data_IF_157791563348
#
_entry.id   IF_157791563348
#
_cell.length_a   1.000
_cell.length_b   1.000
_cell.length_c   1.000
_cell.angle_alpha   90.00
_cell.angle_beta   90.00
_cell.angle_gamma   90.00
#
_symmetry.space_group_name_H-M   'P 1'
#
loop_
_entity.id
_entity.type
_entity.pdbx_description
1 polymer ?
#
# COMPACT_ATOMS: atom_id res chain seq x y z
N UNK A 1 4.91 -11.97 -24.10
CA UNK A 1 5.23 -12.17 -22.85
C UNK A 1 6.11 -11.79 -21.94
N UNK A 2 5.61 -10.49 -21.56
CA UNK A 2 5.75 -9.54 -20.44
C UNK A 2 5.63 -9.69 -19.20
N UNK A 3 6.99 -10.00 -18.59
CA UNK A 3 7.11 -10.76 -17.00
C UNK A 3 6.49 -9.76 -16.24
N UNK A 4 5.27 -9.67 -15.52
CA UNK A 4 5.02 -9.00 -14.36
C UNK A 4 6.08 -9.04 -13.25
N UNK A 5 7.50 -8.48 -13.77
CA UNK A 5 8.09 -8.41 -12.58
C UNK A 5 8.02 -7.33 -11.33
N UNK A 6 6.59 -7.98 -10.59
CA UNK A 6 6.89 -7.24 -9.33
C UNK A 6 7.28 -7.34 -8.05
N UNK A 7 7.48 -6.71 -7.60
CA UNK A 7 9.05 -7.05 -6.31
C UNK A 7 7.86 -8.24 -5.34
N UNK A 8 8.20 -9.13 -5.03
CA UNK A 8 7.82 -10.14 -3.82
C UNK A 8 7.89 -9.37 -2.88
N UNK A 9 5.92 -9.73 -2.26
CA UNK A 9 5.70 -8.81 -0.97
C UNK A 9 5.44 -10.08 -0.32
N UNK A 10 5.73 -10.29 1.21
CA UNK A 10 5.41 -10.98 1.82
C UNK A 10 4.09 -10.54 2.71
N UNK A 11 2.94 -11.31 2.95
CA UNK A 11 1.51 -10.87 3.11
C UNK A 11 1.88 -10.89 4.97
N UNK A 12 1.38 -9.72 5.84
CA UNK A 12 1.02 -10.07 7.02
C UNK A 12 2.80 -9.30 7.67
N UNK A 13 3.67 -8.97 6.59
CA UNK A 13 4.81 -8.28 7.06
C UNK A 13 4.39 -6.90 7.18
N UNK A 14 5.06 -5.68 8.24
CA UNK A 14 4.61 -3.74 7.69
C UNK A 14 5.88 -3.32 7.16
N UNK A 15 5.54 -2.97 6.08
CA UNK A 15 6.95 -2.07 4.97
C UNK A 15 6.62 -0.48 5.41
N UNK A 16 7.60 -0.12 5.78
CA UNK A 16 7.76 1.37 5.99
C UNK A 16 7.30 2.11 4.79
N UNK A 17 6.65 2.77 5.21
CA UNK A 17 6.29 3.93 3.86
C UNK A 17 7.13 5.31 3.93
N UNK A 18 8.29 5.11 2.82
CA UNK A 18 9.43 6.23 2.77
C UNK A 18 9.08 7.44 1.63
N UNK A 19 7.51 7.47 1.18
CA UNK A 19 7.12 8.82 0.71
C UNK A 19 5.75 8.59 0.41
N UNK A 20 5.29 8.67 1.47
CA UNK A 20 3.97 9.14 2.05
C UNK A 20 3.41 10.57 1.73
N UNK A 21 1.83 10.66 1.97
CA UNK A 21 1.43 11.67 1.63
C UNK A 21 1.61 12.57 3.42
N UNK A 22 1.35 13.99 3.39
CA UNK A 22 1.34 14.66 4.53
C UNK A 22 0.54 14.01 5.38
N UNK A 23 -0.37 13.00 5.66
CA UNK A 23 -1.32 12.79 6.81
C UNK A 23 -2.27 11.40 6.38
N UNK A 24 -2.58 10.92 7.47
CA UNK A 24 -3.03 9.33 6.98
C UNK A 24 -4.10 9.71 6.62
N UNK A 25 -5.49 10.71 6.25
CA UNK A 25 -6.64 10.97 5.72
C UNK A 25 -6.30 11.36 4.21
N UNK A 26 -5.05 11.82 3.80
CA UNK A 26 -4.64 12.08 2.80
C UNK A 26 -4.28 10.60 1.49
N UNK A 27 -4.33 9.22 2.63
CA UNK A 27 -4.41 8.35 1.83
C UNK A 27 -5.78 7.61 1.54
N UNK A 28 -7.08 8.21 1.88
CA UNK A 28 -8.16 7.80 1.47
C UNK A 28 -8.52 8.55 0.35
N UNK A 29 -9.66 7.59 -0.29
CA UNK A 29 -9.79 8.23 -1.85
C UNK A 29 -8.50 7.02 -2.73
N UNK A 30 -8.40 7.91 -4.08
CA UNK A 30 -7.19 7.84 -4.88
C UNK A 30 -5.76 8.20 -4.23
N UNK A 31 -5.13 7.71 -3.75
CA UNK A 31 -3.33 7.92 -3.70
C UNK A 31 -2.37 7.31 -4.37
N UNK A 32 -1.25 7.61 -4.30
CA UNK A 32 -0.48 6.94 -4.54
C UNK A 32 0.89 7.39 -3.26
N UNK A 33 1.45 6.20 -3.05
CA UNK A 33 3.03 6.30 -1.96
C UNK A 33 4.06 5.33 -1.89
N UNK A 34 5.11 5.63 -1.84
CA UNK A 34 6.02 4.35 -1.89
C UNK A 34 6.65 3.62 -0.59
N UNK A 35 6.58 2.42 -0.84
CA UNK A 35 7.05 1.67 0.75
C UNK A 35 8.78 0.78 0.05
N UNK A 36 9.44 0.84 1.29
CA UNK A 36 10.62 0.43 1.01
C UNK A 36 10.74 -1.50 1.19
N UNK A 37 10.35 -1.60 0.01
CA UNK A 37 10.32 -3.24 -0.35
C UNK A 37 11.55 -3.88 -0.37
N UNK A 38 11.14 -5.16 0.19
CA UNK A 38 12.71 -6.35 0.31
C UNK A 38 13.44 -6.47 -0.98
N UNK A 39 13.34 -5.68 -2.29
CA UNK A 39 13.91 -6.04 -3.29
C UNK A 39 14.27 -4.54 -3.64
N UNK A 40 13.87 -3.50 -2.99
CA UNK A 40 13.33 -2.12 -3.35
C UNK A 40 12.85 -0.84 -3.14
N UNK A 41 12.46 0.13 -3.73
CA UNK A 41 11.58 0.83 -3.10
C UNK A 41 10.51 0.46 -4.21
N UNK A 42 9.12 0.12 -3.59
CA UNK A 42 7.76 0.02 -4.59
C UNK A 42 6.73 1.08 -4.31
N UNK A 43 6.74 1.43 -5.88
CA UNK A 43 5.40 2.28 -5.92
C UNK A 43 4.02 1.81 -5.63
N UNK A 44 3.12 2.57 -4.75
CA UNK A 44 1.63 1.72 -4.53
C UNK A 44 0.47 2.67 -4.90
N UNK A 45 -0.02 2.43 -5.63
CA UNK A 45 -1.24 3.28 -6.47
C UNK A 45 -2.75 2.55 -6.38
N UNK A 46 -3.74 3.70 -6.26
CA UNK A 46 -5.08 2.49 -5.63
C UNK A 46 -5.99 3.68 -4.96
N UNK A 47 -6.79 2.90 -4.13
CA UNK A 47 -7.90 3.65 -3.37
C UNK A 47 -8.19 3.23 -1.92
N UNK A 48 -7.87 4.01 -1.31
CA UNK A 48 -8.08 4.13 0.27
C UNK A 48 -9.24 4.65 0.71
N UNK A 49 -9.95 3.34 1.77
CA UNK A 49 -11.42 3.40 2.02
C UNK A 49 -10.43 3.20 3.89
N UNK A 50 -11.61 4.33 4.69
CA UNK A 50 -11.66 3.88 6.08
C UNK A 50 -11.82 2.36 6.76
N UNK A 51 -10.57 1.63 7.50
CA UNK A 51 -10.84 0.28 8.15
C UNK A 51 -11.73 0.56 9.49
N UNK A 52 -10.36 1.28 10.31
CA UNK A 52 -11.17 1.16 11.32
C UNK A 52 -9.93 2.21 12.35
N UNK A 53 -10.70 3.13 13.05
CA UNK A 53 -9.45 4.23 14.48
C UNK A 53 -8.63 5.12 12.90
N UNK A 54 -7.40 4.60 13.43
CA UNK A 54 -5.59 5.20 12.81
C UNK A 54 -5.59 4.03 11.38
N UNK A 55 -6.23 3.42 11.11
CA UNK A 55 -6.08 2.48 9.79
C UNK A 55 -7.05 2.28 8.53
N UNK A 56 -6.08 2.67 7.29
CA UNK A 56 -6.41 2.84 6.13
C UNK A 56 -6.68 1.52 5.19
N UNK A 57 -7.84 0.83 4.94
CA UNK A 57 -7.27 -0.32 4.31
C UNK A 57 -7.23 0.43 2.36
N UNK A 58 -5.68 0.09 2.36
CA UNK A 58 -5.49 0.82 0.47
C UNK A 58 -5.77 -0.82 -0.47
N UNK A 59 -6.45 -0.69 -1.60
CA UNK A 59 -7.28 -1.16 -2.53
C UNK A 59 -5.91 -0.54 -3.59
N UNK A 60 -4.36 -1.50 -4.10
CA UNK A 60 -3.57 -0.62 -4.83
C UNK A 60 -4.29 -1.63 -5.87
N UNK A 61 -4.51 -0.55 -7.21
CA UNK A 61 -4.62 -0.87 -9.05
C UNK A 61 -4.12 -1.17 -9.48
N UNK A 62 -3.97 -1.72 -10.52
CA UNK A 62 -2.73 -2.00 -11.85
C UNK A 62 -3.19 -0.80 -12.70
N UNK A 63 -1.84 -0.44 -13.07
CA UNK A 63 -1.91 0.77 -13.82
C UNK A 63 -2.75 0.69 -15.48
N UNK A 64 -2.70 -0.89 -15.77
CA UNK A 64 -3.62 -1.25 -17.19
C UNK A 64 -4.77 -1.20 -17.12
N UNK A 65 -5.86 -1.68 -15.81
CA UNK A 65 -6.99 -1.59 -15.96
C UNK A 65 -6.83 -2.03 -14.11
N UNK A 66 -8.59 -1.84 -13.61
CA UNK A 66 -8.79 -1.48 -12.42
C UNK A 66 -9.48 -2.65 -11.28
N UNK A 67 -8.49 -3.49 -11.79
CA UNK A 67 -8.47 -4.96 -10.81
C UNK A 67 -7.86 -4.65 -9.58
N UNK A 68 -8.46 -4.68 -8.08
CA UNK A 68 -7.37 -4.90 -7.35
C UNK A 68 -5.75 -6.58 -7.58
N UNK A 69 -4.81 -5.52 -7.17
CA UNK A 69 -3.26 -6.20 -7.26
C UNK A 69 -3.36 -6.53 -6.07
N UNK A 70 -3.82 -5.88 -5.04
CA UNK A 70 -3.18 -6.33 -3.25
C UNK A 70 -4.06 -5.09 -3.24
N UNK A 71 -4.27 -5.75 -0.99
CA UNK A 71 -4.89 -4.70 -0.12
C UNK A 71 -3.92 -4.91 0.54
N UNK A 72 -3.73 -4.16 1.42
CA UNK A 72 -2.79 -3.16 2.56
C UNK A 72 -3.75 -2.21 3.33
N UNK A 73 -3.44 -2.50 4.66
CA UNK A 73 -3.58 -1.50 5.94
C UNK A 73 -2.97 -0.79 6.08
N UNK A 74 -2.81 0.23 5.83
CA UNK A 74 -2.38 1.24 6.36
C UNK A 74 -2.12 2.00 7.31
N UNK A 75 -0.90 2.77 8.30
CA UNK A 75 -1.34 2.71 9.80
C UNK A 75 -0.36 3.78 10.17
N UNK A 76 -0.46 4.80 10.50
CA UNK A 76 0.85 5.41 11.90
C UNK A 76 1.04 4.72 12.82
N UNK A 77 2.67 4.93 12.22
CA UNK A 77 3.75 4.69 13.68
C UNK A 77 4.65 5.69 13.56
N UNK A 78 5.06 6.28 15.14
CA UNK A 78 5.37 7.07 15.12
C UNK A 78 5.15 8.63 14.47
N UNK A 79 6.12 8.77 13.98
CA UNK A 79 6.05 9.83 13.08
C UNK A 79 6.49 9.58 11.23
N UNK A 80 5.74 8.32 11.20
CA UNK A 80 6.25 7.64 9.74
C UNK A 80 4.64 7.16 9.85
N UNK A 81 4.38 6.33 8.46
CA UNK A 81 3.39 5.19 8.25
C UNK A 81 4.00 3.90 7.72
N UNK A 82 3.58 2.30 8.16
CA UNK A 82 3.23 1.58 7.62
C UNK A 82 2.36 0.97 6.89
N UNK A 83 2.77 -0.05 5.75
CA UNK A 83 1.97 -0.74 4.73
C UNK A 83 2.12 -1.96 5.52
N UNK A 84 0.82 -3.19 5.49
CA UNK A 84 0.83 -4.56 5.70
C UNK A 84 0.15 -5.32 4.67
N UNK A 85 0.74 -5.91 3.74
CA UNK A 85 -0.46 -6.88 2.76
C UNK A 85 -0.80 -7.51 3.14
N UNK A 86 -2.48 -7.20 3.49
CA UNK A 86 -3.08 -8.31 3.63
C UNK A 86 -3.55 -9.43 2.65
N UNK A 87 -2.99 -10.66 2.99
CA UNK A 87 -4.03 -12.02 2.15
C UNK A 87 -5.40 -12.28 2.88
N UNK A 88 -5.78 -12.05 1.37
CA UNK A 88 -7.39 -12.18 1.26
C UNK A 88 -7.48 -13.72 1.06
N UNK A 89 -8.12 -14.37 2.03
CA UNK A 89 -8.31 -15.91 2.15
C UNK A 89 -9.10 -16.39 0.95
#
# INVERSE_FOLDING_TARGET
MTTDSRPIVASGKPYPVISPPDSLEAFLGDAEFTLDGTGGPLAVRGHGVPLDGDTVRFHEKAVLGGKDVRVWHVRRQGEGFTAEHVAAF
#
